data_IF_640796049010
#
_entry.id   IF_640796049010
#
_cell.length_a   1.000
_cell.length_b   1.000
_cell.length_c   1.000
_cell.angle_alpha   90.00
_cell.angle_beta   90.00
_cell.angle_gamma   90.00
#
_symmetry.space_group_name_H-M   'P 1'
#
loop_
_entity.id
_entity.type
_entity.pdbx_description
1 polymer ?
#
# COMPACT_ATOMS: atom_id res chain seq x y z
N UNK A 1 -36.48 -40.85 -23.98
CA UNK A 1 -36.56 -39.35 -24.86
C UNK A 1 -36.35 -38.74 -23.72
N UNK A 2 -35.14 -38.36 -23.64
CA UNK A 2 -34.56 -37.97 -22.07
C UNK A 2 -34.33 -35.97 -22.46
N UNK A 3 -35.17 -35.86 -21.92
CA UNK A 3 -34.70 -34.10 -21.33
C UNK A 3 -33.18 -33.77 -21.19
N UNK A 4 -32.23 -33.60 -21.90
CA UNK A 4 -31.16 -32.86 -21.41
C UNK A 4 -31.47 -31.37 -20.88
N UNK A 5 -31.24 -31.27 -19.82
CA UNK A 5 -31.73 -30.27 -19.11
C UNK A 5 -30.11 -28.93 -19.32
N UNK A 6 -31.13 -27.95 -19.73
CA UNK A 6 -30.07 -26.72 -20.05
C UNK A 6 -29.34 -26.19 -18.86
N UNK A 7 -28.41 -26.61 -18.43
CA UNK A 7 -27.84 -25.95 -17.23
C UNK A 7 -26.24 -25.77 -17.38
N UNK A 8 -26.33 -25.22 -18.35
CA UNK A 8 -24.77 -24.62 -18.91
C UNK A 8 -24.60 -23.42 -19.67
N UNK A 9 -25.16 -22.42 -19.31
CA UNK A 9 -25.45 -21.00 -19.93
C UNK A 9 -25.33 -20.13 -18.53
N UNK A 10 -25.43 -20.22 -17.46
CA UNK A 10 -25.00 -18.74 -15.84
C UNK A 10 -23.70 -18.63 -15.81
N UNK A 11 -22.66 -18.97 -16.55
CA UNK A 11 -21.21 -18.35 -16.55
C UNK A 11 -20.56 -17.05 -17.36
N UNK A 12 -21.30 -16.88 -18.47
CA UNK A 12 -20.65 -16.03 -19.55
C UNK A 12 -21.38 -14.38 -19.20
N UNK A 13 -22.19 -14.55 -18.69
CA UNK A 13 -23.30 -12.57 -18.06
C UNK A 13 -22.35 -11.86 -16.96
N UNK A 14 -21.92 -12.51 -16.29
CA UNK A 14 -21.25 -12.10 -15.10
C UNK A 14 -19.57 -11.43 -15.70
N UNK A 15 -19.20 -12.26 -16.65
CA UNK A 15 -17.99 -12.29 -17.26
C UNK A 15 -17.99 -10.35 -18.14
N UNK A 16 -19.11 -10.92 -19.13
CA UNK A 16 -19.83 -9.14 -19.50
C UNK A 16 -19.34 -8.40 -19.33
N UNK A 17 -20.35 -7.92 -17.85
CA UNK A 17 -20.57 -7.20 -16.97
C UNK A 17 -19.30 -6.26 -16.59
N UNK A 18 -18.84 -7.57 -16.30
CA UNK A 18 -17.17 -6.84 -15.61
C UNK A 18 -16.10 -6.66 -16.90
N UNK A 19 -16.12 -7.14 -18.17
CA UNK A 19 -15.17 -6.50 -19.21
C UNK A 19 -16.05 -5.19 -19.36
N UNK A 20 -17.12 -4.60 -19.57
CA UNK A 20 -17.69 -3.52 -19.92
C UNK A 20 -17.69 -2.75 -18.50
N UNK A 21 -17.67 -2.83 -17.40
CA UNK A 21 -17.20 -2.10 -16.29
C UNK A 21 -15.67 -1.67 -16.58
N UNK A 22 -14.84 -2.78 -16.87
CA UNK A 22 -13.49 -2.34 -17.02
C UNK A 22 -13.04 -1.05 -18.04
N UNK A 23 -13.79 -1.40 -19.82
CA UNK A 23 -13.78 -0.47 -21.04
C UNK A 23 -13.95 0.72 -20.62
N UNK A 24 -15.22 0.92 -19.50
CA UNK A 24 -15.04 2.49 -18.96
C UNK A 24 -14.59 3.09 -18.19
N UNK A 25 -13.93 2.38 -17.40
CA UNK A 25 -13.33 2.74 -16.89
C UNK A 25 -11.96 3.03 -17.39
N UNK A 26 -11.26 2.52 -17.71
CA UNK A 26 -10.39 2.84 -18.79
C UNK A 26 -10.59 4.28 -19.55
N UNK A 27 -11.55 4.38 -20.43
CA UNK A 27 -12.06 5.24 -21.29
C UNK A 27 -12.27 6.75 -20.32
N UNK A 28 -12.82 6.33 -19.23
CA UNK A 28 -12.69 7.54 -18.18
C UNK A 28 -11.60 8.19 -17.71
N UNK A 29 -10.38 7.30 -17.17
CA UNK A 29 -8.88 7.77 -17.63
C UNK A 29 -8.39 8.52 -18.47
N UNK A 30 -8.42 7.20 -19.77
CA UNK A 30 -8.01 8.15 -21.24
C UNK A 30 -8.89 9.87 -21.14
N UNK A 31 -10.10 9.70 -20.65
CA UNK A 31 -10.33 11.29 -20.60
C UNK A 31 -10.01 12.38 -19.80
N UNK A 32 -9.00 11.66 -18.85
CA UNK A 32 -8.63 12.31 -17.87
C UNK A 32 -7.00 12.49 -18.03
N UNK A 33 -6.64 11.73 -19.20
CA UNK A 33 -5.05 12.11 -18.89
C UNK A 33 -4.96 13.75 -19.60
N UNK A 34 -5.28 14.07 -20.18
CA UNK A 34 -4.36 15.37 -20.41
C UNK A 34 -4.77 16.37 -19.24
N UNK A 35 -5.84 16.52 -18.84
CA UNK A 35 -6.23 17.07 -17.32
C UNK A 35 -4.59 17.05 -16.23
N UNK A 36 -4.47 15.67 -15.69
CA UNK A 36 -3.56 15.12 -14.88
C UNK A 36 -1.88 15.16 -15.69
N UNK A 37 -1.81 14.87 -16.84
CA UNK A 37 -0.70 15.11 -17.84
C UNK A 37 -1.03 16.35 -18.73
N UNK A 38 -0.97 17.21 -18.37
CA UNK A 38 -0.93 18.68 -19.33
C UNK A 38 0.17 18.64 -20.43
N UNK A 39 -0.03 18.81 -21.87
CA UNK A 39 0.83 18.71 -22.46
C UNK A 39 2.03 20.12 -22.31
N UNK A 40 3.41 19.77 -21.99
CA UNK A 40 4.25 20.89 -21.63
C UNK A 40 5.30 21.31 -22.59
N UNK A 41 5.56 22.32 -22.92
CA UNK A 41 6.51 22.95 -24.26
C UNK A 41 7.72 22.98 -23.90
N UNK A 42 8.41 22.88 -22.75
CA UNK A 42 9.90 22.35 -22.08
C UNK A 42 9.73 20.61 -21.59
N UNK A 43 11.11 20.48 -21.69
CA UNK A 43 11.51 18.87 -21.63
C UNK A 43 11.32 19.00 -20.25
N UNK A 44 10.63 18.27 -19.54
CA UNK A 44 11.09 17.46 -18.03
C UNK A 44 12.59 17.37 -17.73
N UNK A 45 12.35 17.59 -16.54
CA UNK A 45 13.81 17.00 -15.62
C UNK A 45 13.57 15.46 -15.61
N UNK A 46 14.55 14.68 -15.98
CA UNK A 46 14.82 12.96 -15.73
C UNK A 46 15.62 12.84 -14.28
N UNK A 47 15.27 12.20 -13.13
CA UNK A 47 16.02 11.75 -12.13
C UNK A 47 16.49 10.37 -12.31
N UNK A 48 17.53 10.13 -12.38
CA UNK A 48 17.86 8.69 -11.87
C UNK A 48 17.22 8.05 -11.01
N UNK A 49 16.53 6.80 -11.42
CA UNK A 49 15.61 6.14 -10.16
C UNK A 49 16.05 5.03 -10.61
N UNK A 50 16.88 4.05 -9.24
CA UNK A 50 16.55 2.71 -8.95
C UNK A 50 15.78 1.99 -8.27
N UNK A 51 14.59 1.17 -9.40
CA UNK A 51 13.82 0.54 -8.58
C UNK A 51 13.76 -1.00 -7.53
N UNK A 52 15.00 -1.15 -7.95
CA UNK A 52 15.40 -2.40 -6.73
C UNK A 52 16.35 -1.97 -5.72
N UNK A 53 15.86 -0.39 -4.97
CA UNK A 53 16.55 0.40 -3.78
C UNK A 53 15.94 -0.74 -2.42
N UNK A 54 16.65 -1.83 -1.96
CA UNK A 54 16.37 -2.44 -0.95
C UNK A 54 17.27 -2.36 0.48
N UNK A 55 17.00 -2.40 1.19
CA UNK A 55 18.23 -2.56 2.58
C UNK A 55 19.44 -3.74 2.08
N UNK A 56 18.78 -4.64 0.96
CA UNK A 56 19.76 -5.92 0.67
C UNK A 56 20.73 -5.59 -0.15
N UNK A 57 20.71 -3.96 -0.42
CA UNK A 57 21.77 -3.31 -1.60
C UNK A 57 22.38 -2.13 -1.20
N UNK A 58 22.55 -2.23 0.29
CA UNK A 58 23.07 -1.14 0.95
C UNK A 58 24.35 -1.85 1.84
N UNK A 59 25.23 -1.69 1.29
CA UNK A 59 26.22 -2.05 2.15
C UNK A 59 27.04 -1.58 3.53
N UNK A 60 27.41 -1.68 4.66
CA UNK A 60 27.35 -1.02 5.32
C UNK A 60 28.64 -1.69 6.40
N UNK A 61 29.51 -0.59 6.69
CA UNK A 61 30.58 -1.39 7.88
C UNK A 61 30.87 -1.33 9.16
N UNK A 62 31.38 -1.86 9.81
CA UNK A 62 31.30 -2.25 11.60
C UNK A 62 30.77 -1.26 12.11
N UNK A 63 31.13 0.41 11.60
CA UNK A 63 30.59 1.52 12.65
C UNK A 63 29.28 1.88 11.82
N UNK A 64 28.86 1.04 11.36
CA UNK A 64 27.38 1.76 10.20
C UNK A 64 27.41 2.70 9.48
N UNK A 65 28.72 3.11 8.54
CA UNK A 65 28.46 3.59 7.71
C UNK A 65 28.06 2.79 6.50
N UNK A 66 27.55 3.81 5.41
CA UNK A 66 27.50 3.50 3.79
C UNK A 66 28.54 3.28 3.41
N UNK A 67 29.14 1.96 2.98
CA UNK A 67 30.74 1.89 1.47
C UNK A 67 30.19 1.55 0.78
N UNK A 68 29.14 0.65 0.23
CA UNK A 68 28.51 1.16 -1.60
C UNK A 68 26.81 0.81 -1.83
N UNK A 69 26.07 1.22 -2.34
CA UNK A 69 25.45 0.74 -3.34
C UNK A 69 25.29 0.07 -4.23
N UNK A 70 24.78 -1.06 -4.42
CA UNK A 70 24.37 -2.19 -5.21
C UNK A 70 23.35 -2.31 -6.22
N UNK A 71 23.48 -3.08 -6.74
CA UNK A 71 22.37 -3.07 -7.58
C UNK A 71 21.49 -2.27 -8.64
N UNK A 72 22.38 -1.79 -9.47
CA UNK A 72 22.42 -0.62 -10.10
C UNK A 72 22.17 -1.21 -11.76
N UNK A 73 22.31 -2.53 -11.56
CA UNK A 73 21.58 -2.96 -12.89
C UNK A 73 20.03 -2.55 -13.32
N UNK A 74 19.16 -2.13 -12.68
CA UNK A 74 17.74 -2.05 -12.67
C UNK A 74 17.55 -0.53 -12.27
N UNK A 75 18.47 0.36 -12.95
CA UNK A 75 18.30 1.49 -12.90
C UNK A 75 17.86 2.51 -14.29
N UNK A 76 16.70 3.61 -14.16
CA UNK A 76 16.07 4.20 -15.26
C UNK A 76 16.46 5.74 -14.81
N UNK A 77 16.29 6.17 -16.11
CA UNK A 77 15.70 7.71 -16.21
C UNK A 77 14.08 7.65 -16.63
N UNK A 78 13.77 8.00 -15.15
CA UNK A 78 12.21 8.34 -15.38
C UNK A 78 11.89 9.45 -15.23
N UNK A 79 10.34 10.28 -15.33
CA UNK A 79 10.06 11.37 -15.15
C UNK A 79 9.71 11.99 -13.02
N UNK A 80 9.86 13.37 -13.53
CA UNK A 80 10.14 12.95 -11.82
C UNK A 80 8.49 12.83 -10.64
N UNK A 81 7.66 12.87 -11.37
CA UNK A 81 6.38 12.19 -10.72
C UNK A 81 6.71 11.07 -9.64
N UNK A 82 7.14 10.23 -10.55
CA UNK A 82 7.28 9.03 -9.65
C UNK A 82 9.01 8.97 -8.45
N UNK A 83 9.23 9.76 -9.28
CA UNK A 83 10.68 10.06 -7.98
C UNK A 83 9.95 10.68 -7.11
N UNK A 84 9.11 11.28 -6.69
CA UNK A 84 9.01 11.59 -5.56
C UNK A 84 7.89 10.61 -4.22
N UNK A 85 7.83 10.03 -5.30
CA UNK A 85 7.57 8.54 -4.05
C UNK A 85 8.46 7.66 -3.08
N UNK A 86 7.88 7.49 -1.94
CA UNK A 86 8.81 7.13 -0.57
C UNK A 86 9.18 6.21 -1.82
N UNK A 87 10.53 5.89 -1.06
CA UNK A 87 11.43 4.22 -1.31
C UNK A 87 10.37 3.46 -1.02
N UNK A 88 10.83 2.33 -1.48
CA UNK A 88 9.89 1.23 -1.30
C UNK A 88 9.72 0.36 0.26
N UNK A 89 10.95 0.73 0.40
CA UNK A 89 12.04 0.05 2.00
C UNK A 89 11.15 0.82 2.97
N UNK A 90 10.69 2.14 2.67
CA UNK A 90 10.19 3.32 3.79
C UNK A 90 8.75 3.10 3.78
N UNK A 91 8.12 2.31 2.97
CA UNK A 91 6.53 2.06 2.72
C UNK A 91 6.09 0.87 2.91
N UNK A 92 6.72 -0.35 2.67
CA UNK A 92 6.51 -1.19 2.82
C UNK A 92 6.45 -2.28 3.91
N UNK A 93 5.99 -2.96 4.33
CA UNK A 93 6.31 -3.88 5.92
C UNK A 93 7.24 -4.16 5.59
N UNK A 94 8.40 -4.03 5.99
CA UNK A 94 9.30 -4.63 6.34
C UNK A 94 9.64 -6.07 6.49
N UNK A 95 8.51 -6.80 7.74
CA UNK A 95 8.30 -7.78 9.00
C UNK A 95 8.33 -8.61 7.56
N UNK A 96 7.22 -8.57 6.45
CA UNK A 96 7.43 -9.41 5.27
C UNK A 96 8.76 -10.47 5.04
N UNK A 97 9.52 -9.16 4.92
CA UNK A 97 11.27 -9.90 4.25
C UNK A 97 11.87 -10.33 5.44
N UNK A 98 11.72 -10.31 6.45
CA UNK A 98 12.12 -10.51 7.90
C UNK A 98 11.54 -11.99 8.29
N UNK A 99 10.15 -11.60 8.60
CA UNK A 99 9.33 -13.11 8.57
C UNK A 99 9.72 -14.46 7.87
N UNK A 100 9.88 -13.85 6.45
CA UNK A 100 10.66 -15.03 5.55
C UNK A 100 12.16 -15.48 5.85
N UNK A 101 12.77 -14.97 6.50
CA UNK A 101 13.86 -15.39 6.59
C UNK A 101 13.91 -16.18 7.92
N UNK A 102 13.25 -15.69 9.21
CA UNK A 102 13.44 -16.56 10.44
C UNK A 102 12.10 -17.43 10.22
N UNK A 103 11.10 -17.53 9.03
CA UNK A 103 10.43 -19.00 9.06
C UNK A 103 11.55 -19.90 8.38
N UNK A 104 12.83 -19.71 7.42
CA UNK A 104 13.48 -20.61 7.37
C UNK A 104 14.64 -21.23 8.55
N UNK A 105 14.87 -19.93 9.23
CA UNK A 105 15.63 -20.41 11.01
C UNK A 105 14.78 -21.65 11.94
N UNK A 106 13.38 -20.83 11.97
CA UNK A 106 12.14 -21.74 12.26
C UNK A 106 12.13 -22.77 12.22
N UNK A 107 12.17 -23.34 11.03
CA UNK A 107 12.54 -24.33 10.03
C UNK A 107 13.16 -25.43 10.74
N UNK A 108 14.28 -24.65 11.36
CA UNK A 108 15.89 -25.17 11.09
C UNK A 108 15.36 -25.53 13.16
N UNK A 109 14.30 -25.40 13.91
CA UNK A 109 14.59 -25.40 14.72
C UNK A 109 14.92 -24.28 16.28
N UNK A 110 15.35 -23.07 15.79
CA UNK A 110 16.28 -22.68 16.54
C UNK A 110 15.43 -21.13 17.26
N UNK A 111 14.22 -21.02 17.35
CA UNK A 111 13.72 -19.88 18.09
C UNK A 111 11.88 -20.37 18.19
N UNK A 112 11.45 -19.66 19.62
CA UNK A 112 9.95 -19.88 19.64
C UNK A 112 9.09 -18.74 18.59
N UNK A 113 8.32 -18.55 17.84
CA UNK A 113 8.25 -18.10 16.89
C UNK A 113 6.92 -16.69 16.79
N UNK A 114 6.54 -17.05 17.73
CA UNK A 114 4.81 -16.19 17.97
C UNK A 114 4.55 -14.75 19.13
N UNK A 115 5.07 -15.06 19.46
CA UNK A 115 5.25 -13.21 20.66
C UNK A 115 6.24 -12.32 20.13
N UNK A 116 7.62 -12.72 19.65
CA UNK A 116 8.31 -11.48 19.25
C UNK A 116 7.92 -10.89 17.80
N UNK A 117 6.86 -11.31 17.20
CA UNK A 117 6.63 -11.30 15.61
C UNK A 117 6.07 -9.63 15.88
N UNK A 118 4.87 -9.53 16.91
CA UNK A 118 4.13 -7.93 17.52
C UNK A 118 5.18 -6.91 17.53
N UNK A 119 6.14 -7.43 18.60
CA UNK A 119 7.08 -6.52 18.90
C UNK A 119 8.37 -6.09 17.79
N UNK A 120 8.31 -7.35 17.34
CA UNK A 120 9.58 -7.00 15.54
C UNK A 120 8.90 -6.15 14.73
N UNK A 121 7.43 -6.46 14.68
CA UNK A 121 6.95 -5.14 13.73
C UNK A 121 6.39 -4.17 14.15
N UNK A 122 5.70 -3.60 15.37
CA UNK A 122 5.99 -2.16 15.98
C UNK A 122 7.51 -2.04 15.84
N UNK A 123 8.40 -2.24 16.81
CA UNK A 123 9.76 -1.36 16.21
C UNK A 123 10.16 -1.68 15.31
N UNK A 124 9.63 -1.96 13.77
CA UNK A 124 10.38 -1.76 12.34
C UNK A 124 8.94 -0.81 11.92
N UNK A 125 7.81 -0.41 12.49
CA UNK A 125 7.09 0.11 11.56
C UNK A 125 7.52 1.55 12.41
N UNK A 126 7.67 1.54 13.80
CA UNK A 126 8.46 3.06 14.21
C UNK A 126 9.64 3.39 13.67
N UNK A 127 10.95 2.75 13.16
CA UNK A 127 11.75 2.65 12.25
C UNK A 127 11.63 2.95 11.25
N UNK A 128 10.81 2.24 10.44
CA UNK A 128 10.59 3.47 9.38
C UNK A 128 9.40 4.62 9.48
N UNK A 129 8.66 4.67 10.56
CA UNK A 129 8.18 6.57 10.57
C UNK A 129 9.09 7.29 11.11
N UNK A 130 10.25 7.06 11.39
CA UNK A 130 11.42 8.37 11.97
C UNK A 130 12.54 8.35 10.43
N UNK A 131 12.68 7.10 9.62
CA UNK A 131 13.30 7.18 8.30
C UNK A 131 12.79 8.15 7.39
N UNK A 132 11.17 8.23 7.48
CA UNK A 132 10.11 8.66 6.54
C UNK A 132 10.46 10.33 6.83
N UNK A 133 10.74 10.66 8.14
CA UNK A 133 10.61 12.46 8.28
C UNK A 133 11.77 12.36 8.07
N UNK A 134 13.13 11.50 8.43
CA UNK A 134 14.21 12.03 7.87
C UNK A 134 14.78 11.78 6.35
N UNK A 135 14.00 11.19 5.97
CA UNK A 135 14.13 11.02 3.98
C UNK A 135 13.47 12.67 3.54
N UNK A 136 12.06 12.85 3.91
CA UNK A 136 10.90 13.80 3.21
C UNK A 136 11.89 15.29 3.96
N UNK A 137 12.45 15.65 5.09
CA UNK A 137 13.40 16.66 5.84
C UNK A 137 14.48 16.28 4.51
N UNK A 138 15.08 15.58 4.27
CA UNK A 138 16.80 15.22 3.40
C UNK A 138 16.10 16.00 2.05
N UNK A 139 15.40 15.32 1.75
CA UNK A 139 14.68 15.65 0.25
C UNK A 139 14.91 17.37 0.26
N UNK A 140 13.51 17.78 1.14
CA UNK A 140 13.66 19.17 1.16
C UNK A 140 14.59 20.31 0.93
N UNK A 141 15.99 19.74 1.74
CA UNK A 141 16.88 20.26 1.68
C UNK A 141 18.08 20.54 0.58
N UNK A 142 17.94 18.82 0.13
CA UNK A 142 18.45 18.95 -1.35
C UNK A 142 17.85 19.53 -2.53
N UNK A 143 16.49 19.64 -2.48
CA UNK A 143 15.78 20.05 -3.73
C UNK A 143 14.96 21.36 -3.18
N UNK A 144 15.39 22.28 -3.06
CA UNK A 144 14.20 23.55 -2.70
C UNK A 144 12.85 23.78 -3.44
N UNK A 145 12.34 22.74 -4.28
CA UNK A 145 11.10 22.72 -4.92
C UNK A 145 10.63 21.69 -4.75
N UNK A 146 11.27 20.62 -3.88
CA UNK A 146 11.15 19.11 -3.69
C UNK A 146 9.18 18.92 -3.10
N UNK A 147 8.96 19.88 -2.13
CA UNK A 147 7.69 20.03 -1.61
C UNK A 147 6.71 20.38 -2.49
N UNK A 148 6.82 21.25 -3.22
CA UNK A 148 5.87 21.24 -4.05
C UNK A 148 5.88 20.31 -5.87
N UNK A 149 7.07 19.80 -5.96
CA UNK A 149 6.97 18.51 -6.93
C UNK A 149 5.94 17.49 -6.28
N UNK A 150 6.18 17.05 -4.67
CA UNK A 150 5.83 15.98 -4.65
C UNK A 150 4.12 16.47 -4.60
N UNK A 151 3.87 17.81 -3.98
CA UNK A 151 2.21 18.12 -4.27
C UNK A 151 1.84 18.55 -5.54
N UNK A 152 2.42 18.49 -6.68
CA UNK A 152 1.86 18.55 -8.11
C UNK A 152 2.14 16.65 -8.86
N UNK A 153 3.02 16.08 -8.33
CA UNK A 153 2.76 15.01 -8.46
C UNK A 153 2.18 13.58 -8.00
N UNK A 154 1.26 14.26 -6.84
CA UNK A 154 0.49 13.28 -5.78
C UNK A 154 -0.66 12.90 -6.63
N UNK A 155 -1.47 13.65 -7.91
CA UNK A 155 -1.97 13.22 -8.34
C UNK A 155 -2.00 12.40 -9.72
N UNK A 156 -0.81 12.44 -10.10
CA UNK A 156 -0.17 11.96 -11.84
C UNK A 156 0.15 10.45 -10.94
N UNK A 157 0.95 10.22 -9.79
CA UNK A 157 0.83 8.91 -9.45
C UNK A 157 -0.41 8.06 -8.84
N UNK A 158 -1.12 8.94 -8.09
CA UNK A 158 -2.44 8.39 -7.77
C UNK A 158 -3.36 7.91 -9.44
N UNK A 159 -3.24 8.83 -10.14
CA UNK A 159 -3.46 8.18 -11.58
C UNK A 159 -2.56 7.14 -12.56
N UNK A 160 -1.45 7.13 -12.09
CA UNK A 160 -0.77 5.40 -12.10
C UNK A 160 -1.16 4.36 -11.74
N UNK A 161 -1.45 4.62 -10.50
CA UNK A 161 -1.66 3.74 -9.70
C UNK A 161 -3.12 3.31 -10.21
N UNK A 162 -4.09 4.36 -10.27
CA UNK A 162 -5.69 3.88 -10.74
C UNK A 162 -5.51 2.90 -12.30
N UNK A 163 -4.69 3.30 -13.13
CA UNK A 163 -4.16 2.50 -14.31
C UNK A 163 -3.64 1.88 -14.53
N UNK A 164 -3.24 0.66 -13.26
CA UNK A 164 -2.53 -0.26 -12.98
C UNK A 164 -3.68 -1.22 -12.28
N UNK A 165 -4.56 -0.21 -11.70
CA UNK A 165 -5.57 -1.34 -10.43
C UNK A 165 -6.99 -1.48 -11.69
N UNK A 166 -7.23 -1.08 -12.81
CA UNK A 166 -8.74 -1.14 -13.33
C UNK A 166 -9.08 -2.47 -13.88
N UNK A 167 -7.61 -3.42 -14.26
CA UNK A 167 -7.90 -4.94 -14.82
C UNK A 167 -8.48 -5.69 -13.53
N UNK A 168 -8.42 -4.82 -12.36
CA UNK A 168 -8.72 -6.17 -11.24
C UNK A 168 -10.33 -5.49 -10.96
N UNK A 169 -11.25 -6.71 -10.68
CA UNK A 169 -12.64 -5.88 -10.64
C UNK A 169 -13.06 -5.59 -9.56
N UNK A 170 -12.45 -5.90 -8.12
CA UNK A 170 -12.37 -5.11 -6.29
C UNK A 170 -11.89 -4.08 -6.37
N UNK A 171 -11.35 -3.29 -7.69
CA UNK A 171 -11.00 -2.07 -7.69
C UNK A 171 -11.69 -1.03 -8.50
N UNK A 172 -12.67 -1.54 -9.37
CA UNK A 172 -13.69 -1.09 -10.62
C UNK A 172 -14.49 0.24 -9.37
N UNK A 173 -14.97 -0.26 -8.40
CA UNK A 173 -16.14 0.73 -7.69
C UNK A 173 -15.59 1.96 -7.31
N UNK A 174 -14.53 1.27 -6.29
CA UNK A 174 -13.59 2.58 -5.97
C UNK A 174 -12.88 3.76 -7.29
N UNK A 175 -12.37 3.17 -8.17
CA UNK A 175 -11.93 3.35 -9.06
C UNK A 175 -13.05 4.97 -10.07
N UNK A 176 -13.94 4.31 -10.14
CA UNK A 176 -15.20 4.82 -10.68
C UNK A 176 -15.34 6.27 -9.75
N UNK A 177 -15.68 5.70 -8.33
CA UNK A 177 -16.10 6.85 -7.08
C UNK A 177 -15.16 7.90 -7.50
N UNK A 178 -13.36 7.79 -7.53
CA UNK A 178 -12.10 8.43 -7.39
C UNK A 178 -12.60 8.93 -8.75
N UNK A 179 -12.36 8.78 -10.20
CA UNK A 179 -12.68 9.04 -11.45
C UNK A 179 -13.61 10.29 -11.14
N UNK A 180 -14.79 10.45 -10.71
CA UNK A 180 -15.75 11.15 -10.61
C UNK A 180 -15.84 12.06 -9.82
N UNK A 181 -15.01 12.26 -8.48
CA UNK A 181 -14.19 13.25 -7.86
C UNK A 181 -13.60 13.90 -8.09
N UNK A 182 -12.21 13.30 -9.24
CA UNK A 182 -11.12 14.00 -9.67
C UNK A 182 -11.77 15.23 -11.00
N UNK A 183 -13.09 14.76 -11.97
CA UNK A 183 -13.64 15.07 -13.13
C UNK A 183 -14.48 16.16 -12.30
N UNK A 184 -14.62 16.13 -11.11
CA UNK A 184 -15.81 17.54 -10.30
C UNK A 184 -14.49 18.17 -9.92
N UNK A 185 -13.27 18.36 -10.08
CA UNK A 185 -12.56 19.53 -9.32
C UNK A 185 -12.44 18.68 -7.92
N UNK A 186 -12.36 17.54 -7.52
CA UNK A 186 -11.97 17.50 -6.21
C UNK A 186 -10.59 16.88 -6.29
N UNK A 187 -10.04 16.91 -5.06
CA UNK A 187 -8.40 16.59 -4.84
C UNK A 187 -8.54 15.40 -3.73
N UNK A 188 -8.99 14.14 -4.26
CA UNK A 188 -8.88 13.22 -3.20
C UNK A 188 -7.98 11.83 -3.41
N UNK A 189 -7.60 12.01 -2.32
CA UNK A 189 -6.17 10.15 -2.53
C UNK A 189 -7.10 9.32 -2.79
N UNK A 190 -6.20 8.63 -4.27
CA UNK A 190 -6.72 6.49 -4.48
C UNK A 190 -6.70 6.08 -3.50
N UNK A 191 -5.60 5.77 -2.57
CA UNK A 191 -5.70 5.47 -1.45
C UNK A 191 -6.62 5.71 -0.30
N UNK A 192 -7.18 6.79 0.05
CA UNK A 192 -7.90 6.72 1.05
C UNK A 192 -9.72 6.69 0.33
N UNK A 193 -9.75 6.73 -1.22
CA UNK A 193 -10.47 5.88 -1.79
C UNK A 193 -10.69 4.12 -1.30
N UNK A 194 -9.77 4.01 -1.70
CA UNK A 194 -9.21 2.21 -1.59
C UNK A 194 -9.87 1.91 0.01
N UNK A 195 -8.67 2.57 1.22
CA UNK A 195 -9.17 1.99 2.10
C UNK A 195 -10.72 2.25 2.89
N UNK A 196 -11.04 3.16 2.25
CA UNK A 196 -12.80 3.66 2.86
C UNK A 196 -13.79 2.35 2.24
N UNK A 197 -13.69 2.07 0.93
CA UNK A 197 -14.82 1.21 0.36
C UNK A 197 -14.26 -0.40 0.64
N UNK A 198 -12.92 -0.37 0.61
CA UNK A 198 -12.04 -1.90 0.79
C UNK A 198 -12.26 -2.00 2.85
N UNK A 199 -12.81 -0.99 3.34
CA UNK A 199 -13.54 -1.30 5.30
C UNK A 199 -14.88 -1.80 4.82
N UNK A 200 -15.61 -1.34 3.84
CA UNK A 200 -17.37 -0.77 4.13
C UNK A 200 -17.52 -2.82 3.31
N UNK A 201 -16.57 -3.03 2.18
CA UNK A 201 -16.89 -4.75 1.79
C UNK A 201 -16.56 -5.71 2.76
N UNK A 202 -15.75 -5.22 4.08
CA UNK A 202 -15.73 -6.50 4.81
C UNK A 202 -17.21 -6.99 5.74
N UNK A 203 -17.29 -8.48 5.60
CA UNK A 203 -18.51 -8.40 5.71
C UNK A 203 -18.53 -8.61 7.66
N UNK A 204 -19.73 -7.98 8.34
CA UNK A 204 -20.54 -7.50 9.40
C UNK A 204 -19.40 -8.09 10.24
N UNK A 205 -19.40 -9.60 10.03
CA UNK A 205 -18.85 -10.53 11.32
C UNK A 205 -17.34 -10.31 11.38
N UNK A 206 -16.39 -9.33 11.15
CA UNK A 206 -14.89 -9.23 11.17
C UNK A 206 -15.09 -7.90 12.29
N UNK A 207 -16.33 -7.20 12.10
CA UNK A 207 -15.98 -5.70 12.82
C UNK A 207 -16.25 -6.13 14.53
N UNK A 208 -17.56 -7.20 14.47
CA UNK A 208 -17.65 -7.35 16.15
C UNK A 208 -16.89 -7.98 16.82
N UNK A 209 -15.66 -8.97 15.80
CA UNK A 209 -14.58 -9.59 16.96
C UNK A 209 -13.23 -8.24 17.48
N UNK A 210 -13.52 -7.37 16.70
CA UNK A 210 -12.42 -6.01 17.22
C UNK A 210 -13.00 -5.03 18.59
N UNK A 211 -14.63 -5.30 18.87
CA UNK A 211 -15.25 -4.53 19.71
C UNK A 211 -15.36 -5.70 20.96
N UNK A 212 -14.94 -6.60 21.25
CA UNK A 212 -15.19 -8.19 22.03
C UNK A 212 -13.96 -7.97 23.14
N UNK A 213 -12.85 -7.55 22.28
CA UNK A 213 -11.49 -8.05 23.09
C UNK A 213 -11.52 -6.46 23.92
N UNK A 214 -11.99 -5.62 24.53
CA UNK A 214 -12.09 -4.34 25.35
C UNK A 214 -13.11 -4.47 26.55
N UNK A 215 -13.51 -5.62 26.57
CA UNK A 215 -14.94 -5.33 27.74
C UNK A 215 -14.90 -6.61 28.82
N UNK A 216 -13.85 -7.12 29.17
CA UNK A 216 -13.22 -8.24 29.83
C UNK A 216 -12.02 -7.95 31.00
N UNK A 217 -11.64 -7.08 31.39
CA UNK A 217 -11.22 -6.64 32.85
C UNK A 217 -11.96 -5.80 33.69
N UNK A 218 -12.99 -6.47 34.54
CA UNK A 218 -13.64 -5.80 35.94
C UNK A 218 -14.33 -6.74 36.72
N UNK A 219 -13.95 -7.12 37.33
CA UNK A 219 -14.24 -8.02 38.81
C UNK A 219 -13.10 -8.66 39.42
N UNK A 220 -12.54 -7.65 40.24
CA UNK A 220 -11.89 -8.54 41.60
C UNK A 220 -12.07 -7.73 42.30
N UNK A 221 -12.51 -8.11 43.66
CA UNK A 221 -12.59 -7.54 45.22
C UNK A 221 -13.92 -7.76 45.64
N UNK A 222 -14.86 -8.49 46.17
CA UNK A 222 -15.39 -8.93 47.60
C UNK A 222 -15.86 -9.88 47.74
N UNK A 223 -14.93 -10.33 48.86
CA UNK A 223 -15.52 -10.69 50.10
C UNK A 223 -14.49 -11.46 50.84
N UNK A 224 -14.72 -10.63 52.47
CA UNK A 224 -13.81 -11.38 53.73
C UNK A 224 -15.12 -11.77 54.72
N UNK A 225 -14.94 -13.33 54.70
CA UNK A 225 -15.48 -13.71 56.00
C UNK A 225 -14.24 -14.87 56.86
N UNK A 226 -13.51 -14.71 57.67
CA UNK A 226 -14.36 -15.42 59.25
C UNK A 226 -14.54 -16.54 59.08
N UNK A 227 -13.03 -17.12 60.13
CA UNK A 227 -13.41 -18.26 61.47
C UNK A 227 -14.32 -19.40 61.22
N UNK A 228 -13.55 -21.17 61.77
CA UNK A 228 -13.11 -20.37 63.58
C UNK A 228 -12.60 -22.29 63.59
N UNK A 229 -12.10 -22.11 64.74
CA UNK A 229 -11.35 -23.21 65.77
C UNK A 229 -10.56 -24.66 65.09
#
# INVERSE_FOLDING_TARGET
>A
MLEVGSGYLCTQDESLGTIECQLQTAESLLDLLPAVFPAIDQPEQTPIYQSNFSLKNILVDEEGAITAILGWEHTWAIPCHPATELPRFLTDPIWRTYVNMDLEEARAGQRPFFEDQKKIQDRMEHEQTQLRKIYTKRMGELGPTWDAEVADSALKNDFIDAASLFAAEEFLSPLGTWIREIKNGGNVKLKHVLDTLGNKNRPIEMQALKENDCSSQDSEESSSSEGEI
#
